data_IF_477132098249
#
_entry.id   IF_477132098249
#
_cell.length_a   1.000
_cell.length_b   1.000
_cell.length_c   1.000
_cell.angle_alpha   90.00
_cell.angle_beta   90.00
_cell.angle_gamma   90.00
#
_symmetry.space_group_name_H-M   'P 1'
#
loop_
_entity.id
_entity.type
_entity.pdbx_description
1 polymer ?
#
# COMPACT_ATOMS: atom_id res chain seq x y z
N UNK A 1 14.78 9.13 -19.92
CA UNK A 1 13.50 8.37 -21.54
C UNK A 1 12.82 8.07 -21.00
N UNK A 2 12.46 7.14 -19.66
CA UNK A 2 11.07 7.33 -19.31
C UNK A 2 9.89 7.96 -19.21
N UNK A 3 9.96 9.65 -19.04
CA UNK A 3 9.71 10.55 -18.59
C UNK A 3 8.67 10.71 -20.64
N UNK A 4 8.92 10.16 -21.15
CA UNK A 4 8.70 10.19 -23.02
C UNK A 4 7.67 9.66 -23.16
N UNK A 5 7.75 8.06 -22.38
CA UNK A 5 7.10 7.02 -23.32
C UNK A 5 5.58 7.37 -21.99
N UNK A 6 5.79 7.67 -20.91
CA UNK A 6 4.34 7.75 -19.92
C UNK A 6 3.88 9.22 -20.32
N UNK A 7 4.35 10.24 -21.02
CA UNK A 7 3.15 11.03 -21.76
C UNK A 7 2.48 10.55 -22.92
N UNK A 8 2.45 9.66 -23.39
CA UNK A 8 1.89 9.21 -24.63
C UNK A 8 0.79 7.96 -25.11
N UNK A 9 0.53 7.76 -23.78
CA UNK A 9 -0.56 6.92 -23.33
C UNK A 9 -1.88 6.96 -22.43
N UNK A 10 -1.28 8.14 -21.61
CA UNK A 10 -2.55 8.80 -20.50
C UNK A 10 -3.00 9.92 -20.93
N UNK A 11 -3.83 10.30 -20.68
CA UNK A 11 -4.98 11.62 -20.31
C UNK A 11 -4.47 12.23 -19.71
N UNK A 12 -3.13 12.25 -20.02
CA UNK A 12 -2.59 13.47 -18.70
C UNK A 12 -2.45 12.96 -17.08
N UNK A 13 -2.47 11.51 -17.06
CA UNK A 13 -2.20 11.27 -15.32
C UNK A 13 -0.78 10.82 -15.49
N UNK A 14 0.03 11.51 -15.13
CA UNK A 14 1.37 10.63 -14.21
C UNK A 14 1.51 9.70 -13.43
N UNK A 15 2.08 8.95 -13.55
CA UNK A 15 2.23 7.62 -12.25
C UNK A 15 3.51 8.03 -11.70
N UNK A 16 3.37 7.86 -10.61
CA UNK A 16 4.50 8.32 -9.50
C UNK A 16 4.50 6.83 -8.44
N UNK A 17 5.42 6.28 -8.47
CA UNK A 17 6.20 5.03 -7.34
C UNK A 17 6.87 5.11 -6.38
N UNK A 18 6.55 4.90 -5.30
CA UNK A 18 7.36 5.77 -3.95
C UNK A 18 7.60 3.80 -3.09
N UNK A 19 8.07 3.75 -2.41
CA UNK A 19 8.78 2.72 -1.35
C UNK A 19 9.39 3.37 -0.49
N UNK A 20 8.91 2.96 0.79
CA UNK A 20 8.65 3.38 2.45
C UNK A 20 8.96 2.44 2.78
N UNK A 21 10.03 2.26 3.90
CA UNK A 21 10.83 1.42 4.60
C UNK A 21 10.93 1.95 5.89
N UNK A 22 10.91 0.96 7.02
CA UNK A 22 10.64 1.92 8.59
C UNK A 22 12.00 0.54 9.15
N UNK A 23 12.46 0.61 10.26
CA UNK A 23 13.07 -0.20 10.87
C UNK A 23 13.34 0.26 12.05
N UNK A 24 13.18 -0.73 13.21
CA UNK A 24 13.25 -0.28 14.76
C UNK A 24 14.58 0.16 15.30
N UNK A 25 14.52 1.31 16.07
CA UNK A 25 15.99 1.96 15.96
C UNK A 25 15.70 2.63 17.91
N UNK A 26 16.63 2.33 18.60
CA UNK A 26 16.67 2.55 19.83
C UNK A 26 16.98 4.94 19.85
N UNK A 27 17.43 5.09 19.34
CA UNK A 27 17.37 6.56 18.52
C UNK A 27 17.78 6.60 17.26
N UNK A 28 17.73 8.36 16.64
CA UNK A 28 18.26 8.28 15.23
C UNK A 28 19.86 8.25 14.64
N UNK A 29 20.24 8.40 16.09
CA UNK A 29 22.24 8.18 15.46
C UNK A 29 22.24 6.65 15.25
N UNK A 30 21.45 5.61 16.13
CA UNK A 30 21.50 4.08 15.92
C UNK A 30 21.05 3.65 14.45
N UNK A 31 19.66 4.81 13.90
CA UNK A 31 19.07 4.18 13.41
C UNK A 31 19.49 4.83 11.59
N UNK A 32 20.19 6.04 11.49
CA UNK A 32 20.79 6.40 10.55
C UNK A 32 21.42 5.04 9.58
N UNK A 33 22.97 4.55 10.15
CA UNK A 33 24.00 3.66 9.46
C UNK A 33 23.28 2.67 8.80
N UNK A 34 21.80 1.92 9.85
CA UNK A 34 21.28 0.87 8.96
C UNK A 34 20.20 1.47 8.00
N UNK A 35 19.67 2.37 8.39
CA UNK A 35 18.74 3.14 7.01
C UNK A 35 19.77 3.19 5.65
N UNK A 36 20.88 4.20 5.86
CA UNK A 36 21.90 4.50 4.22
C UNK A 36 22.30 3.27 4.35
N UNK A 37 22.16 1.82 4.71
CA UNK A 37 22.42 0.88 3.91
C UNK A 37 20.96 -0.15 3.73
N UNK A 38 20.16 0.21 4.10
CA UNK A 38 19.01 -0.57 3.57
C UNK A 38 18.65 0.86 2.51
N UNK A 39 18.80 2.20 2.21
CA UNK A 39 18.48 2.29 1.22
C UNK A 39 19.44 2.21 0.01
N UNK A 40 20.98 2.20 0.04
CA UNK A 40 21.66 1.40 -0.95
C UNK A 40 21.69 0.23 -1.08
N UNK A 41 21.00 -1.17 -0.53
CA UNK A 41 20.63 -1.90 -1.13
C UNK A 41 19.37 -2.08 -1.67
N UNK A 42 18.21 -0.96 -1.31
CA UNK A 42 17.55 -0.97 -2.29
C UNK A 42 17.75 -0.58 -3.83
N UNK A 43 17.95 0.67 -3.50
CA UNK A 43 18.70 1.19 -5.03
C UNK A 43 19.37 0.61 -6.01
N UNK A 44 20.30 -0.52 -4.88
CA UNK A 44 20.99 -1.43 -5.81
C UNK A 44 20.19 -2.15 -6.80
N UNK A 45 19.28 -3.07 -5.85
CA UNK A 45 18.48 -3.75 -6.52
C UNK A 45 17.56 -3.38 -7.59
N UNK A 46 16.99 -2.32 -7.49
CA UNK A 46 16.22 -1.44 -8.58
C UNK A 46 17.06 -1.23 -9.93
N UNK A 47 18.37 -0.44 -9.75
CA UNK A 47 19.20 -0.84 -10.34
C UNK A 47 19.38 -2.03 -11.28
N UNK A 48 19.35 -3.22 -10.50
CA UNK A 48 19.57 -4.34 -11.44
C UNK A 48 18.50 -4.70 -12.35
N UNK A 49 17.08 -4.31 -11.64
CA UNK A 49 16.01 -4.30 -12.78
C UNK A 49 15.90 -2.99 -13.87
N UNK A 50 16.98 -2.09 -14.17
CA UNK A 50 16.74 -0.99 -14.84
C UNK A 50 16.15 -0.04 -14.37
N UNK A 51 15.55 -0.15 -13.14
CA UNK A 51 14.76 1.16 -12.51
C UNK A 51 15.65 1.86 -12.16
N UNK A 52 15.64 3.27 -12.60
CA UNK A 52 16.13 4.49 -11.66
C UNK A 52 15.39 4.73 -10.91
N UNK A 53 15.97 4.83 -9.38
CA UNK A 53 15.57 5.33 -8.17
C UNK A 53 16.19 6.60 -7.26
N UNK A 54 15.70 7.43 -6.65
CA UNK A 54 16.83 8.09 -5.59
C UNK A 54 15.55 8.48 -4.34
N UNK A 55 16.24 8.86 -3.27
CA UNK A 55 15.93 8.91 -2.21
C UNK A 55 14.83 10.56 -2.29
N UNK A 56 14.12 10.44 -1.31
CA UNK A 56 13.21 11.90 -1.19
C UNK A 56 13.74 12.30 0.27
N UNK A 57 14.24 13.57 0.02
CA UNK A 57 14.68 14.55 1.01
C UNK A 57 13.38 15.28 2.01
N UNK A 58 13.83 15.45 3.10
CA UNK A 58 12.97 15.65 3.66
C UNK A 58 11.52 17.04 3.15
N UNK A 59 11.58 17.75 2.57
CA UNK A 59 11.17 18.57 1.44
C UNK A 59 10.40 18.00 0.28
N UNK A 60 10.75 17.47 -0.19
CA UNK A 60 10.36 16.59 -1.57
C UNK A 60 9.38 15.64 -0.98
N UNK A 61 9.72 14.70 0.57
CA UNK A 61 8.28 13.78 1.05
C UNK A 61 7.28 14.71 1.99
N UNK A 62 7.80 15.61 2.54
CA UNK A 62 6.42 16.73 2.91
C UNK A 62 5.34 17.18 1.35
N UNK A 63 6.77 17.67 0.61
CA UNK A 63 5.95 17.65 -0.92
C UNK A 63 4.73 16.69 -1.69
N UNK A 64 5.29 15.35 -1.70
CA UNK A 64 4.95 14.25 -1.50
C UNK A 64 3.27 14.36 -1.10
N UNK A 65 3.67 14.10 0.27
CA UNK A 65 2.44 14.43 1.77
C UNK A 65 1.09 15.54 1.23
N UNK A 66 1.42 16.69 1.22
CA UNK A 66 0.73 17.61 0.92
C UNK A 66 -0.02 17.21 -0.38
N UNK A 67 0.77 16.70 -1.54
CA UNK A 67 -0.04 16.23 -2.82
C UNK A 67 -1.02 15.52 -2.49
N UNK A 68 -1.03 14.49 -1.67
CA UNK A 68 -1.54 13.21 -1.13
C UNK A 68 -2.95 13.47 -0.69
N UNK A 69 -2.43 15.12 0.46
CA UNK A 69 -3.91 15.49 1.32
C UNK A 69 -4.64 16.60 0.93
N UNK A 70 -4.12 17.26 -0.53
CA UNK A 70 -4.36 18.18 -1.48
C UNK A 70 -4.91 17.28 -2.75
N UNK A 71 -5.42 16.36 -2.69
CA UNK A 71 -5.97 15.66 -4.10
C UNK A 71 -6.76 17.04 -5.03
N UNK A 72 -6.22 17.41 -6.30
CA UNK A 72 -6.88 17.68 -7.31
C UNK A 72 -6.62 19.15 -6.69
N UNK A 73 -5.53 19.80 -6.35
CA UNK A 73 -5.16 21.08 -5.54
C UNK A 73 -3.79 21.06 -7.07
N UNK A 74 -4.39 22.06 -7.69
CA UNK A 74 -3.12 22.71 -8.43
C UNK A 74 -1.92 23.44 -7.67
N UNK A 75 -2.19 23.98 -6.60
CA UNK A 75 -1.41 24.90 -5.55
C UNK A 75 0.19 24.08 -5.21
N UNK A 76 1.15 24.78 -5.60
CA UNK A 76 2.26 24.66 -5.51
C UNK A 76 2.99 24.25 -3.89
N UNK A 77 3.24 23.27 -3.30
CA UNK A 77 3.74 23.41 -2.40
C UNK A 77 4.77 24.31 -1.84
N UNK A 78 4.28 25.59 -0.46
CA UNK A 78 5.29 26.57 -0.47
C UNK A 78 5.91 26.08 1.15
N UNK A 79 6.76 25.68 1.05
CA UNK A 79 7.56 25.13 2.21
C UNK A 79 9.24 25.10 2.35
N UNK A 80 10.00 25.65 3.26
CA UNK A 80 11.29 26.56 3.73
C UNK A 80 11.46 25.96 5.29
N UNK A 81 12.57 25.37 5.79
CA UNK A 81 12.85 24.85 6.90
C UNK A 81 13.41 26.41 7.59
N UNK A 82 13.43 27.63 7.25
CA UNK A 82 13.68 28.57 7.81
C UNK A 82 12.05 28.81 8.09
N UNK A 83 10.88 28.45 7.41
CA UNK A 83 9.64 28.98 8.12
C UNK A 83 9.03 28.46 9.40
N UNK A 84 9.68 27.55 9.71
CA UNK A 84 9.30 26.90 11.22
C UNK A 84 9.92 27.80 12.20
N UNK A 85 11.65 27.96 11.84
CA UNK A 85 11.89 29.13 12.90
C UNK A 85 11.39 29.98 12.85
N UNK A 86 10.71 30.96 12.51
CA UNK A 86 10.26 31.86 12.05
C UNK A 86 8.88 32.08 12.97
N UNK A 87 7.86 30.58 12.27
CA UNK A 87 6.23 30.80 12.68
C UNK A 87 6.50 30.20 13.62
N UNK A 88 7.01 29.36 14.09
CA UNK A 88 6.85 28.19 15.21
C UNK A 88 5.96 26.78 14.75
N UNK A 89 5.13 26.86 13.43
CA UNK A 89 4.79 26.19 13.05
C UNK A 89 4.95 24.67 12.46
N UNK A 90 4.95 23.99 12.68
CA UNK A 90 5.21 21.86 12.81
C UNK A 90 4.82 22.04 11.17
N UNK A 91 5.58 21.09 10.88
CA UNK A 91 6.19 20.52 9.57
C UNK A 91 4.31 19.91 9.28
N UNK A 92 3.76 19.30 10.22
CA UNK A 92 2.23 18.88 9.93
C UNK A 92 1.28 20.44 9.24
N UNK A 93 1.69 21.53 9.71
CA UNK A 93 0.89 22.68 9.76
C UNK A 93 0.96 22.76 8.04
N UNK A 94 2.25 22.65 7.64
CA UNK A 94 2.35 22.56 6.04
C UNK A 94 1.59 21.81 5.68
N UNK A 95 1.28 20.89 5.95
CA UNK A 95 0.94 20.07 4.70
C UNK A 95 -1.08 19.31 5.30
N UNK A 96 -1.45 19.79 6.05
CA UNK A 96 -2.54 19.56 6.43
C UNK A 96 -3.61 20.36 5.91
N UNK A 97 -4.64 19.82 5.20
CA UNK A 97 -5.79 20.54 4.50
C UNK A 97 -6.61 21.14 5.12
N UNK A 98 -7.20 22.20 4.51
CA UNK A 98 -8.23 23.24 5.49
C UNK A 98 -9.39 22.55 6.18
N UNK A 99 -9.93 21.80 5.84
CA UNK A 99 -11.10 20.67 5.93
C UNK A 99 -11.42 19.38 6.07
N UNK A 100 -12.04 18.50 6.78
CA UNK A 100 -11.95 17.08 6.23
C UNK A 100 -13.42 16.93 6.49
N UNK A 101 -14.16 16.10 6.06
CA UNK A 101 -15.59 15.50 6.74
C UNK A 101 -15.58 14.18 6.12
N UNK A 102 -15.91 13.61 7.65
CA UNK A 102 -15.80 12.04 7.53
C UNK A 102 -17.39 11.70 7.87
N UNK A 103 -18.35 12.54 7.83
CA UNK A 103 -19.46 11.75 7.90
C UNK A 103 -20.04 10.88 7.63
N UNK A 104 -19.31 10.79 6.28
CA UNK A 104 -20.31 9.57 5.41
C UNK A 104 -19.47 7.82 5.76
N UNK A 105 -20.05 7.32 5.69
CA UNK A 105 -19.36 5.72 5.70
C UNK A 105 -18.77 5.37 4.51
N UNK A 106 -18.89 5.48 3.77
CA UNK A 106 -18.51 5.23 1.88
C UNK A 106 -17.58 6.30 1.37
N UNK A 107 -17.66 7.77 1.60
CA UNK A 107 -16.83 8.70 1.41
C UNK A 107 -16.60 9.46 2.73
N UNK A 108 -15.64 10.17 1.40
CA UNK A 108 -15.06 11.51 2.53
C UNK A 108 -14.42 12.63 1.80
N UNK A 109 -14.27 13.97 2.62
CA UNK A 109 -14.17 15.11 1.85
C UNK A 109 -12.91 15.87 2.45
N UNK A 110 -12.38 15.99 1.67
CA UNK A 110 -10.72 16.70 1.89
C UNK A 110 -10.48 17.97 1.02
N UNK A 111 -10.93 19.00 1.77
CA UNK A 111 -10.64 20.66 1.06
C UNK A 111 -12.47 20.29 0.18
N UNK A 112 -12.52 20.77 -1.16
CA UNK A 112 -13.36 20.59 -1.96
C UNK A 112 -13.19 19.09 -2.78
N UNK A 113 -12.90 18.01 -2.80
CA UNK A 113 -12.18 17.03 -3.24
C UNK A 113 -12.91 15.88 -2.40
N UNK A 114 -13.81 14.67 -2.61
CA UNK A 114 -14.35 14.18 -2.67
C UNK A 114 -13.54 12.78 -2.87
N UNK A 115 -13.40 11.85 -1.88
CA UNK A 115 -12.79 10.48 -1.76
C UNK A 115 -13.25 9.52 -1.29
N UNK A 116 -12.70 7.96 -1.82
CA UNK A 116 -13.28 7.19 -0.91
C UNK A 116 -12.15 5.95 -0.73
N UNK A 117 -12.07 5.08 0.35
CA UNK A 117 -11.13 4.21 0.31
C UNK A 117 -11.59 2.78 0.43
N UNK A 118 -10.86 2.36 -0.44
CA UNK A 118 -11.48 0.11 -0.29
C UNK A 118 -10.35 -0.35 -0.10
N UNK A 119 -10.00 -1.27 0.54
CA UNK A 119 -9.47 -2.39 0.74
C UNK A 119 -9.26 -3.37 0.43
N UNK A 120 -8.80 -4.38 0.16
CA UNK A 120 -8.52 -5.67 -0.37
C UNK A 120 -8.75 -6.65 0.87
N UNK A 121 -10.11 -6.94 0.89
CA UNK A 121 -10.45 -7.99 2.37
C UNK A 121 -9.86 -9.24 2.23
N UNK A 122 -10.39 -9.77 0.80
CA UNK A 122 -10.38 -11.04 0.51
C UNK A 122 -9.73 -11.19 -0.74
N UNK A 123 -8.35 -12.21 -0.64
CA UNK A 123 -7.75 -12.09 -2.09
C UNK A 123 -8.04 -13.74 -2.37
N UNK A 124 -8.09 -13.40 -3.77
CA UNK A 124 -8.53 -14.96 -4.80
C UNK A 124 -7.24 -15.82 -4.63
N UNK A 125 -7.62 -17.26 -4.57
CA UNK A 125 -6.69 -18.23 -4.66
C UNK A 125 -5.43 -17.64 -6.00
N UNK A 126 -5.51 -17.12 -6.39
CA UNK A 126 -4.60 -17.06 -7.58
C UNK A 126 -3.96 -15.18 -8.03
N UNK A 127 -3.34 -14.71 -7.28
CA UNK A 127 -3.02 -13.10 -7.88
C UNK A 127 -2.25 -13.02 -8.74
N UNK A 128 -2.95 -12.58 -10.16
CA UNK A 128 -2.49 -12.40 -10.99
C UNK A 128 -1.42 -11.20 -10.55
N UNK A 129 -0.51 -11.25 -11.48
CA UNK A 129 0.14 -9.92 -11.86
C UNK A 129 -0.17 -9.06 -12.26
N UNK A 130 -1.30 -9.17 -13.19
CA UNK A 130 -2.20 -8.66 -14.40
C UNK A 130 -3.22 -7.68 -13.25
N UNK A 131 -3.58 -7.78 -11.90
CA UNK A 131 -4.54 -7.68 -11.34
C UNK A 131 -3.71 -6.07 -10.81
N UNK A 132 -2.91 -5.57 -10.40
CA UNK A 132 -2.46 -4.28 -10.42
C UNK A 132 -2.02 -3.59 -11.25
N UNK A 133 -2.07 -4.00 -12.09
CA UNK A 133 -1.71 -3.26 -13.74
C UNK A 133 -2.69 -2.77 -13.93
N UNK A 134 -4.27 -3.68 -14.06
CA UNK A 134 -5.42 -3.26 -14.45
C UNK A 134 -5.69 -2.42 -13.50
N UNK A 135 -5.76 -2.32 -12.21
CA UNK A 135 -5.98 -1.16 -11.25
C UNK A 135 -5.19 0.18 -11.80
N UNK A 136 -3.92 0.26 -12.08
CA UNK A 136 -3.23 1.51 -12.54
C UNK A 136 -3.57 2.02 -13.91
N UNK A 137 -4.11 0.80 -14.55
CA UNK A 137 -4.38 1.53 -15.73
C UNK A 137 -5.83 2.46 -16.01
N UNK A 138 -6.61 2.30 -14.81
CA UNK A 138 -7.33 3.26 -14.27
C UNK A 138 -7.34 4.49 -14.82
N UNK A 139 -8.16 5.32 -15.22
CA UNK A 139 -8.60 6.35 -16.09
C UNK A 139 -9.29 7.72 -14.99
N UNK A 140 -8.35 7.14 -13.48
CA UNK A 140 -8.80 8.30 -12.14
C UNK A 140 -7.63 8.38 -11.66
N UNK A 141 -7.75 9.49 -10.69
CA UNK A 141 -6.71 9.75 -9.52
C UNK A 141 -6.87 8.93 -8.68
N UNK A 142 -5.87 8.00 -8.45
CA UNK A 142 -6.18 6.67 -7.44
C UNK A 142 -4.42 6.51 -6.46
N UNK A 143 -4.76 6.20 -5.47
CA UNK A 143 -3.40 6.15 -4.53
C UNK A 143 -3.88 4.39 -4.35
N UNK A 144 -2.59 3.68 -5.08
CA UNK A 144 -2.93 2.27 -4.58
C UNK A 144 -1.81 2.05 -3.55
N UNK A 145 -2.00 1.52 -2.13
CA UNK A 145 -0.65 1.11 -1.01
C UNK A 145 -0.92 -0.05 -0.30
N UNK A 146 0.37 -0.64 -0.71
CA UNK A 146 0.83 -2.14 -0.22
C UNK A 146 1.28 -1.89 0.54
N UNK A 147 1.11 -2.69 1.97
CA UNK A 147 1.92 -2.59 3.42
C UNK A 147 2.91 -3.85 3.32
N UNK A 148 4.00 -4.13 3.57
CA UNK A 148 5.09 -5.47 3.57
C UNK A 148 5.12 -5.51 4.86
N UNK A 149 5.02 -6.71 5.31
CA UNK A 149 6.06 -6.69 7.16
C UNK A 149 6.68 -8.19 6.67
N UNK A 150 7.56 -8.34 7.18
CA UNK A 150 8.40 -9.47 7.27
C UNK A 150 8.23 -10.19 8.38
N UNK A 151 8.29 -11.47 8.40
CA UNK A 151 7.74 -12.60 9.53
C UNK A 151 9.13 -13.38 9.51
N UNK A 152 9.59 -13.75 10.89
CA UNK A 152 10.18 -14.53 10.71
C UNK A 152 9.27 -15.94 10.57
N UNK A 153 10.85 -17.04 9.46
CA UNK A 153 10.41 -17.69 9.14
C UNK A 153 9.36 -19.02 9.66
N UNK A 154 10.42 -19.09 10.70
CA UNK A 154 10.03 -20.42 11.86
C UNK A 154 8.22 -19.81 12.31
N UNK A 155 8.46 -18.86 12.68
CA UNK A 155 6.52 -18.16 12.95
C UNK A 155 5.73 -18.06 11.85
N UNK A 156 6.07 -18.02 10.61
CA UNK A 156 5.47 -17.84 9.39
C UNK A 156 5.12 -19.36 9.15
N UNK A 157 5.90 -20.30 9.25
CA UNK A 157 5.61 -21.89 9.24
C UNK A 157 4.79 -21.98 9.92
N UNK A 158 4.72 -22.21 11.44
CA UNK A 158 3.66 -22.12 12.07
C UNK A 158 2.56 -21.42 12.40
N UNK A 159 2.29 -20.16 11.92
CA UNK A 159 1.22 -19.84 11.69
C UNK A 159 0.39 -20.32 10.26
N UNK A 160 1.84 -20.76 9.04
CA UNK A 160 0.90 -21.43 7.98
C UNK A 160 0.17 -22.82 8.14
N UNK A 161 0.28 -23.56 9.16
CA UNK A 161 0.26 -24.89 9.76
C UNK A 161 -0.78 -24.79 10.34
N UNK A 162 -1.07 -24.06 11.65
CA UNK A 162 -2.29 -23.44 12.45
C UNK A 162 -3.38 -23.56 11.14
N UNK A 163 -3.03 -22.66 10.37
CA UNK A 163 -4.51 -22.46 9.49
C UNK A 163 -4.80 -23.25 8.37
N UNK A 164 -4.02 -24.23 8.22
CA UNK A 164 -4.18 -25.63 7.31
C UNK A 164 -4.79 -26.26 8.35
N UNK A 165 -4.71 -26.68 9.18
CA UNK A 165 -5.01 -27.66 10.50
C UNK A 165 -6.78 -27.28 10.83
N UNK A 166 -6.92 -25.74 10.59
CA UNK A 166 -7.98 -25.13 11.07
C UNK A 166 -9.19 -25.23 9.89
N UNK A 167 -8.55 -25.32 8.59
CA UNK A 167 -9.02 -25.36 7.17
C UNK A 167 -10.16 -26.97 7.25
N UNK A 168 -8.91 -27.86 7.86
CA UNK A 168 -8.87 -29.32 7.29
C UNK A 168 -10.17 -29.46 8.77
N UNK A 169 -9.98 -29.09 9.73
CA UNK A 169 -10.85 -28.99 10.81
C UNK A 169 -12.55 -28.56 10.15
N UNK A 170 -12.09 -27.37 9.67
CA UNK A 170 -13.60 -26.81 9.05
C UNK A 170 -14.13 -27.86 7.64
N UNK A 171 -13.41 -28.11 7.10
CA UNK A 171 -14.36 -29.57 6.07
C UNK A 171 -14.84 -30.57 6.90
N UNK A 172 -14.11 -31.15 7.44
CA UNK A 172 -14.37 -32.59 8.26
C UNK A 172 -15.70 -32.16 9.12
N UNK A 173 -16.03 -30.81 9.63
CA UNK A 173 -17.26 -30.55 9.78
C UNK A 173 -18.29 -30.30 9.61
N UNK A 174 -17.72 -29.65 8.27
CA UNK A 174 -18.73 -29.43 6.80
C UNK A 174 -19.43 -30.76 6.35
N UNK A 175 -18.53 -31.76 6.07
CA UNK A 175 -18.64 -33.03 5.76
C UNK A 175 -20.01 -33.80 6.39
N UNK A 176 -19.56 -33.36 7.64
CA UNK A 176 -20.33 -34.09 8.65
C UNK A 176 -21.72 -33.26 8.91
N UNK A 177 -21.82 -32.18 8.76
CA UNK A 177 -22.78 -31.32 8.39
C UNK A 177 -23.91 -31.60 6.91
N UNK A 178 -23.21 -31.82 6.13
CA UNK A 178 -23.55 -32.02 4.92
C UNK A 178 -23.98 -33.42 5.18
N UNK A 179 -23.36 -34.44 5.56
CA UNK A 179 -23.22 -36.23 5.64
C UNK A 179 -25.43 -36.12 6.41
N UNK A 180 -25.16 -35.23 7.51
CA UNK A 180 -26.66 -35.12 8.48
C UNK A 180 -27.59 -34.44 7.89
N UNK A 181 -27.38 -33.54 6.99
CA UNK A 181 -28.67 -32.77 6.11
C UNK A 181 -29.03 -33.83 4.78
N UNK A 182 -28.35 -35.00 4.67
CA UNK A 182 -28.51 -35.78 3.42
C UNK A 182 -27.94 -35.38 2.36
N UNK A 183 -27.06 -34.41 1.70
CA UNK A 183 -26.34 -33.48 0.78
C UNK A 183 -25.03 -34.53 0.44
N UNK A 184 -24.79 -34.14 -0.69
CA UNK A 184 -23.53 -34.94 -1.39
C UNK A 184 -22.03 -33.71 -0.68
N UNK A 185 -21.37 -34.35 -0.48
CA UNK A 185 -20.36 -33.44 0.27
C UNK A 185 -19.42 -33.23 -1.24
N UNK A 186 -19.75 -33.38 -1.80
CA UNK A 186 -18.69 -33.31 -3.43
C UNK A 186 -19.35 -32.01 -3.49
N UNK A 187 -20.21 -31.44 -3.40
CA UNK A 187 -20.43 -29.29 -4.17
C UNK A 187 -19.84 -29.16 -3.16
N UNK A 188 -18.27 -28.74 -2.52
CA UNK A 188 -18.25 -28.03 -1.79
C UNK A 188 -17.66 -26.40 -2.63
N UNK A 189 -17.95 -25.36 -2.15
CA UNK A 189 -17.66 -24.11 -3.21
C UNK A 189 -16.03 -24.26 -3.90
N UNK A 190 -15.62 -24.04 -4.82
CA UNK A 190 -14.63 -24.17 -5.37
C UNK A 190 -13.40 -23.45 -4.79
N UNK A 191 -13.74 -22.33 -3.67
CA UNK A 191 -12.83 -21.74 -3.55
C UNK A 191 -11.88 -22.32 -1.94
N UNK A 192 -12.84 -23.28 -1.93
CA UNK A 192 -11.93 -24.21 -0.73
C UNK A 192 -11.66 -25.58 -1.20
N UNK A 193 -11.47 -25.61 -2.46
CA UNK A 193 -10.53 -26.88 -2.84
C UNK A 193 -9.11 -26.40 -3.67
N UNK A 194 -8.73 -24.77 -3.72
CA UNK A 194 -7.62 -24.88 -4.27
C UNK A 194 -6.36 -24.56 -3.30
N UNK A 195 -6.94 -24.30 -2.17
CA UNK A 195 -5.46 -24.66 -1.13
C UNK A 195 -5.12 -25.84 -0.42
N UNK A 196 -5.52 -26.99 -0.94
CA UNK A 196 -4.47 -28.55 -0.46
C UNK A 196 -4.10 -29.07 -1.32
N UNK A 197 -3.38 -28.73 -2.33
CA UNK A 197 -2.37 -28.78 -3.31
C UNK A 197 -1.06 -27.99 -3.15
#
# INVERSE_FOLDING_TARGET
>A
MLKNQIAKSNNGIERAKYVTFCIPAENVAAARPRLERVEADVIGNFKRLGVQSQPLDGRERLALLHGQLHPGSREPFRFKWADIAHTGMGTKDFIVPDSFDFRQSRSFRVGQTWGAASYLQIMASELSDKLLLEILELDAELTVTMHIQTVDQVKAIKTVKGKISDIDKMKVEEQRKATRAGYDPDILPPDLVTFSK
#
